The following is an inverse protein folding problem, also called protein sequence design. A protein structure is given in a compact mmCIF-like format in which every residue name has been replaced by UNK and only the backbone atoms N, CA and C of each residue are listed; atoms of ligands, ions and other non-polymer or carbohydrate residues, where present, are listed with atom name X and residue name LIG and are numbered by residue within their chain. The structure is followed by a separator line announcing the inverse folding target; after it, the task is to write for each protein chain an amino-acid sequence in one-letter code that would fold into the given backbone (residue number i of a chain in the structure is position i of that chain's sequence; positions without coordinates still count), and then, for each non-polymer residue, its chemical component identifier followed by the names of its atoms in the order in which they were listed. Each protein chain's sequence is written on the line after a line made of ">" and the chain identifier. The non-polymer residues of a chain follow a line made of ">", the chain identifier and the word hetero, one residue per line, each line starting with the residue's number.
data_IF_009352803529
#
_entry.id   IF_009352803529
#
_cell.length_a   1.000
_cell.length_b   1.000
_cell.length_c   1.000
_cell.angle_alpha   90.00
_cell.angle_beta   90.00
_cell.angle_gamma   90.00
#
_symmetry.space_group_name_H-M   'P 1'
#
loop_
_entity.id
_entity.type
_entity.pdbx_description
1 polymer ?
#
# COMPACT_ATOMS: atom_id res chain seq x y z
N UNK A 1 27.51 41.15 2.39
CA UNK A 1 27.73 40.56 0.83
C UNK A 1 27.42 39.24 0.81
N UNK A 2 27.26 38.12 1.67
CA UNK A 2 27.44 36.49 1.69
C UNK A 2 26.06 36.22 1.93
N UNK A 3 25.64 36.92 2.94
CA UNK A 3 23.88 37.08 3.30
C UNK A 3 22.78 37.28 2.20
N UNK A 4 23.25 38.41 1.01
CA UNK A 4 22.61 38.20 -0.09
C UNK A 4 22.70 37.66 -1.42
N UNK A 5 23.66 36.76 -1.27
CA UNK A 5 23.67 35.87 -2.11
C UNK A 5 23.11 34.56 -1.66
N UNK A 6 23.24 34.15 -0.37
CA UNK A 6 22.24 32.85 0.12
C UNK A 6 20.45 33.10 -0.45
N UNK A 7 20.45 34.57 -0.05
CA UNK A 7 18.86 34.57 -0.14
C UNK A 7 18.46 34.47 -1.73
N UNK A 8 19.32 35.26 -2.89
CA UNK A 8 19.14 34.72 -3.94
C UNK A 8 19.30 33.38 -4.64
N UNK A 9 20.05 32.63 -3.73
CA UNK A 9 20.07 31.24 -4.22
C UNK A 9 18.79 30.39 -3.70
N UNK A 10 18.16 30.83 -2.64
CA UNK A 10 17.24 30.39 -1.84
C UNK A 10 16.08 30.66 -2.92
N UNK A 11 15.99 31.73 -3.16
CA UNK A 11 14.88 32.41 -3.87
C UNK A 11 14.26 31.78 -5.82
N UNK A 12 15.90 30.95 -6.05
CA UNK A 12 16.07 30.50 -7.37
C UNK A 12 15.85 29.19 -6.99
N UNK A 13 16.01 28.22 -5.92
CA UNK A 13 15.39 26.91 -5.38
C UNK A 13 14.23 26.79 -5.64
N UNK A 14 13.36 27.60 -4.75
CA UNK A 14 11.56 27.87 -4.96
C UNK A 14 11.83 28.19 -6.25
N UNK A 15 11.82 29.10 -6.98
CA UNK A 15 11.15 28.81 -8.04
C UNK A 15 11.42 27.47 -9.15
N UNK A 16 12.87 27.30 -9.27
CA UNK A 16 13.00 25.95 -9.91
C UNK A 16 11.94 24.41 -9.22
N UNK A 17 11.62 24.57 -8.05
CA UNK A 17 10.78 23.43 -7.54
C UNK A 17 9.69 23.65 -8.11
N UNK A 18 9.06 24.84 -8.13
CA UNK A 18 7.92 25.04 -8.82
C UNK A 18 7.61 25.05 -10.11
N UNK A 19 8.61 25.26 -11.11
CA UNK A 19 9.07 24.90 -12.51
C UNK A 19 9.23 23.37 -12.95
N UNK A 20 9.65 22.50 -11.50
CA UNK A 20 9.75 21.12 -11.76
C UNK A 20 8.51 20.62 -11.51
N UNK A 21 7.57 20.72 -10.37
CA UNK A 21 6.36 20.72 -10.58
C UNK A 21 5.73 20.90 -11.72
N UNK A 22 5.59 22.33 -11.88
CA UNK A 22 4.98 22.62 -13.48
C UNK A 22 5.39 22.00 -14.52
N UNK A 23 6.53 21.37 -14.88
CA UNK A 23 7.13 20.64 -16.02
C UNK A 23 6.91 19.44 -15.73
N UNK A 24 6.91 19.07 -14.63
CA UNK A 24 6.35 17.70 -14.94
C UNK A 24 4.86 17.72 -14.70
N UNK A 25 3.87 18.40 -14.42
CA UNK A 25 2.28 18.55 -15.35
C UNK A 25 2.86 18.57 -16.51
N UNK A 26 3.65 19.13 -17.30
CA UNK A 26 3.60 18.86 -18.63
C UNK A 26 4.01 17.82 -19.66
N UNK A 27 4.87 16.94 -19.30
CA UNK A 27 5.19 15.79 -19.80
C UNK A 27 4.19 14.64 -19.77
N UNK A 28 3.18 14.31 -19.02
CA UNK A 28 2.05 13.88 -19.58
C UNK A 28 0.58 14.36 -20.41
N UNK A 29 1.15 14.12 -21.59
CA UNK A 29 -0.21 14.14 -22.12
C UNK A 29 -1.29 13.51 -22.22
N UNK A 30 -1.70 12.56 -21.32
CA UNK A 30 -3.17 11.98 -21.60
C UNK A 30 -4.07 12.80 -20.48
N UNK A 31 -5.00 13.28 -21.02
CA UNK A 31 -6.10 14.39 -20.37
C UNK A 31 -6.03 13.89 -19.07
N UNK A 32 -6.15 15.09 -18.03
CA UNK A 32 -6.90 15.00 -16.92
C UNK A 32 -6.84 16.46 -16.22
N UNK A 33 -8.36 17.54 -16.84
CA UNK A 33 -9.29 18.25 -16.02
C UNK A 33 -10.54 18.16 -16.01
N UNK A 34 -11.01 17.29 -15.51
CA UNK A 34 -12.18 17.33 -15.14
C UNK A 34 -12.25 16.77 -13.82
N UNK A 35 -12.37 17.12 -12.33
CA UNK A 35 -12.63 16.50 -11.00
C UNK A 35 -13.93 15.73 -11.55
N UNK A 36 -13.46 14.15 -11.43
CA UNK A 36 -14.69 13.46 -11.14
C UNK A 36 -15.63 13.66 -10.45
N UNK A 37 -16.66 14.49 -10.66
CA UNK A 37 -17.84 14.51 -9.45
C UNK A 37 -17.81 13.60 -8.72
N UNK A 38 -17.48 13.30 -6.83
CA UNK A 38 -17.89 12.79 -6.63
C UNK A 38 -19.22 12.78 -6.28
N UNK A 39 -19.66 11.27 -6.74
CA UNK A 39 -21.29 10.79 -6.10
C UNK A 39 -21.41 11.01 -4.93
N UNK A 40 -22.62 12.12 -4.46
CA UNK A 40 -23.53 12.63 -3.56
C UNK A 40 -23.34 11.24 -2.87
N UNK A 41 -24.33 10.02 -3.58
CA UNK A 41 -24.65 8.92 -2.70
C UNK A 41 -23.13 7.67 -2.60
N UNK A 42 -22.06 8.09 -2.44
CA UNK A 42 -20.80 7.10 -2.76
C UNK A 42 -20.88 6.71 -1.14
N UNK A 43 -21.31 5.24 -0.95
CA UNK A 43 -21.41 4.53 -0.06
C UNK A 43 -20.10 3.12 0.68
N UNK A 44 -18.95 3.61 1.13
CA UNK A 44 -18.18 2.58 1.67
C UNK A 44 -18.24 1.42 2.55
N UNK A 45 -18.05 0.53 1.74
CA UNK A 45 -18.37 -0.64 3.46
C UNK A 45 -16.82 -1.53 3.61
N UNK A 46 -16.73 -1.85 4.85
CA UNK A 46 -15.32 -2.87 4.53
C UNK A 46 -16.15 -4.12 5.39
N UNK A 47 -15.71 -5.24 4.68
CA UNK A 47 -15.92 -6.70 5.50
C UNK A 47 -14.86 -6.82 5.73
N UNK A 48 -14.51 -6.77 7.74
CA UNK A 48 -13.52 -7.39 8.34
C UNK A 48 -13.13 -5.63 9.21
N UNK A 49 -12.76 -5.91 10.18
CA UNK A 49 -12.69 -4.39 10.64
C UNK A 49 -11.11 -4.73 11.10
N UNK A 50 -10.19 -5.45 9.97
CA UNK A 50 -8.74 -5.63 10.53
C UNK A 50 -7.53 -4.35 10.32
N UNK A 51 -6.58 -4.50 10.19
CA UNK A 51 -5.45 -3.48 9.79
C UNK A 51 -5.73 -2.87 8.58
N UNK A 52 -5.88 -3.54 7.51
CA UNK A 52 -5.35 -2.89 6.20
C UNK A 52 -7.21 -2.36 5.95
N UNK A 53 -8.24 -2.52 6.84
CA UNK A 53 -9.20 -1.80 6.45
C UNK A 53 -9.15 -0.66 7.40
N UNK A 54 -8.93 -0.23 8.25
CA UNK A 54 -8.98 0.30 8.96
C UNK A 54 -7.97 1.67 8.64
N UNK A 55 -6.25 0.99 7.52
CA UNK A 55 -5.55 2.12 7.50
C UNK A 55 -6.06 2.96 6.43
N UNK A 56 -6.90 1.87 5.47
CA UNK A 56 -7.46 2.25 3.93
C UNK A 56 -8.47 3.64 4.66
N UNK A 57 -9.73 3.22 5.56
CA UNK A 57 -10.62 3.76 6.35
C UNK A 57 -10.34 5.28 6.58
N UNK A 58 -9.29 5.07 7.28
CA UNK A 58 -8.69 6.27 8.00
C UNK A 58 -8.36 7.05 6.93
N UNK A 59 -7.55 6.93 5.71
CA UNK A 59 -6.74 7.69 4.82
C UNK A 59 -8.30 8.32 3.61
N UNK A 60 -9.34 7.60 3.45
CA UNK A 60 -10.44 7.64 3.17
C UNK A 60 -10.92 9.15 3.26
N UNK A 61 -11.34 9.19 5.08
CA UNK A 61 -11.36 10.01 5.47
C UNK A 61 -10.84 10.98 5.87
N UNK A 62 -9.90 10.74 5.92
CA UNK A 62 -8.41 12.31 5.96
C UNK A 62 -8.63 13.08 4.23
N UNK A 63 -9.30 12.40 3.37
CA UNK A 63 -9.08 13.58 2.21
C UNK A 63 -10.51 14.83 2.82
N UNK A 64 -11.07 14.41 3.49
CA UNK A 64 -12.53 15.26 3.12
C UNK A 64 -13.47 15.25 2.36
N UNK A 65 -13.26 14.54 1.78
CA UNK A 65 -14.35 13.83 0.54
C UNK A 65 -15.13 13.19 0.69
N UNK A 66 -15.24 12.01 1.98
CA UNK A 66 -15.65 10.65 1.81
C UNK A 66 -15.97 11.25 3.69
N UNK A 67 -17.03 11.47 4.03
CA UNK A 67 -17.99 11.93 5.54
C UNK A 67 -17.92 10.52 6.11
N UNK A 68 -17.76 10.48 7.35
CA UNK A 68 -17.21 9.35 8.35
C UNK A 68 -18.83 8.44 8.39
N UNK A 69 -20.01 8.79 7.87
CA UNK A 69 -21.17 8.53 8.13
C UNK A 69 -21.76 7.81 6.72
N UNK A 70 -20.54 7.93 5.45
CA UNK A 70 -20.43 7.33 4.45
C UNK A 70 -20.47 5.93 4.37
N UNK A 71 -19.41 5.42 5.77
CA UNK A 71 -18.78 4.68 5.96
C UNK A 71 -19.36 3.51 6.99
N UNK A 72 -19.41 2.44 6.59
CA UNK A 72 -19.77 1.15 7.31
C UNK A 72 -18.73 -0.01 7.19
N UNK A 73 -18.58 -0.40 8.27
CA UNK A 73 -17.46 -1.52 8.92
C UNK A 73 -18.13 -3.13 9.24
N UNK A 74 -17.97 -4.09 9.09
CA UNK A 74 -18.54 -4.93 9.69
C UNK A 74 -17.31 -6.21 10.32
N UNK A 75 -17.40 -7.01 11.04
CA UNK A 75 -16.64 -7.89 11.38
C UNK A 75 -17.31 -8.59 12.93
N UNK A 76 -17.26 -10.21 13.17
CA UNK A 76 -17.60 -10.90 14.01
C UNK A 76 -17.41 -10.86 15.40
N UNK A 77 -16.19 -10.00 15.74
CA UNK A 77 -16.24 -9.48 17.16
C UNK A 77 -16.24 -7.85 17.25
N UNK A 78 -16.67 -7.00 18.01
CA UNK A 78 -16.23 -6.33 18.60
C UNK A 78 -14.69 -5.50 18.99
N UNK A 79 -13.94 -6.77 18.82
CA UNK A 79 -12.39 -6.26 19.48
C UNK A 79 -12.38 -4.60 18.73
N UNK A 80 -12.24 -4.46 17.61
CA UNK A 80 -11.52 -3.51 16.93
C UNK A 80 -12.73 -2.56 16.51
N UNK A 81 -13.79 -2.34 16.77
CA UNK A 81 -14.80 -1.48 16.41
C UNK A 81 -14.67 0.07 17.02
N UNK A 82 -13.52 0.01 18.74
CA UNK A 82 -13.49 1.31 18.80
C UNK A 82 -12.71 2.05 18.27
N UNK A 83 -11.99 1.35 17.34
CA UNK A 83 -10.77 2.37 16.74
C UNK A 83 -11.44 3.38 15.31
N UNK A 84 -12.64 2.26 14.82
CA UNK A 84 -13.53 2.91 13.78
C UNK A 84 -14.35 3.64 14.36
N UNK A 85 -14.87 3.87 15.49
CA UNK A 85 -15.91 4.72 15.50
C UNK A 85 -15.37 5.79 16.38
N UNK A 86 -13.82 6.19 16.90
CA UNK A 86 -13.35 6.95 16.88
C UNK A 86 -13.17 8.28 15.73
N UNK A 87 -13.26 7.25 14.77
CA UNK A 87 -13.38 7.78 13.28
C UNK A 87 -14.48 8.45 12.87
N UNK A 88 -15.75 8.28 13.80
CA UNK A 88 -16.94 8.70 13.21
C UNK A 88 -17.60 7.31 12.30
N UNK A 89 -17.31 6.27 12.21
CA UNK A 89 -17.89 5.43 11.32
C UNK A 89 -18.52 4.35 11.89
N UNK A 90 -19.75 3.99 11.41
CA UNK A 90 -20.54 2.92 11.63
C UNK A 90 -20.14 1.50 11.73
N UNK A 91 -20.46 0.88 12.31
CA UNK A 91 -20.07 -0.23 12.75
C UNK A 91 -21.20 -1.33 12.98
N UNK A 92 -20.95 -2.79 12.03
CA UNK A 92 -22.21 -3.80 12.68
C UNK A 92 -21.73 -5.11 13.06
N UNK A 93 -22.48 -5.98 13.33
CA UNK A 93 -21.53 -7.53 13.06
C UNK A 93 -22.36 -8.05 11.65
N UNK A 94 -22.75 -7.26 11.12
CA UNK A 94 -23.20 -8.29 9.58
C UNK A 94 -22.92 -7.08 8.40
N UNK A 95 -22.44 -8.85 7.55
CA UNK A 95 -22.01 -8.69 6.57
C UNK A 95 -22.74 -7.85 5.31
N UNK A 96 -24.23 -8.48 5.65
CA UNK A 96 -25.19 -8.21 4.71
C UNK A 96 -25.89 -6.62 5.19
N UNK A 97 -25.57 -6.55 6.02
CA UNK A 97 -26.33 -4.95 6.35
C UNK A 97 -25.01 -3.57 5.42
N UNK A 98 -23.88 -4.56 5.10
CA UNK A 98 -22.68 -3.90 4.76
C UNK A 98 -22.91 -3.69 3.29
N UNK A 99 -23.12 -5.03 2.88
CA UNK A 99 -23.69 -5.20 1.04
C UNK A 99 -25.14 -4.12 0.71
N UNK A 100 -26.22 -4.17 1.81
CA UNK A 100 -26.93 -3.30 1.57
C UNK A 100 -27.11 -2.03 1.54
N UNK A 101 -26.42 -1.48 2.28
CA UNK A 101 -26.30 -0.08 2.30
C UNK A 101 -24.48 0.87 1.80
N UNK A 102 -23.63 -0.02 0.82
CA UNK A 102 -22.80 0.23 0.50
C UNK A 102 -22.92 -0.12 -0.91
N UNK A 103 -21.78 0.57 -1.36
CA UNK A 103 -21.53 0.49 -3.37
C UNK A 103 -20.30 -0.17 -3.48
N UNK A 104 -19.41 0.69 -2.84
CA UNK A 104 -17.72 0.36 -3.03
C UNK A 104 -17.56 -0.36 -1.41
N UNK A 105 -17.04 -2.24 -2.01
CA UNK A 105 -17.03 -3.27 -0.68
C UNK A 105 -15.65 -3.24 -0.59
N UNK A 106 -14.85 -3.03 0.08
CA UNK A 106 -13.94 -3.95 0.68
C UNK A 106 -13.89 -5.10 1.77
N UNK A 107 -13.34 -6.11 0.40
CA UNK A 107 -13.56 -7.34 1.13
C UNK A 107 -11.90 -7.54 2.01
N UNK A 108 -12.13 -7.25 3.38
CA UNK A 108 -10.64 -7.27 4.46
C UNK A 108 -10.30 -8.14 5.55
N UNK A 109 -11.13 -9.47 5.07
CA UNK A 109 -10.70 -10.86 5.83
C UNK A 109 -9.43 -11.38 5.80
N UNK A 110 -9.23 -12.48 6.35
CA UNK A 110 -8.06 -13.13 5.95
C UNK A 110 -8.28 -14.06 4.74
N UNK A 111 -6.81 -14.33 4.03
CA UNK A 111 -7.54 -15.11 3.07
C UNK A 111 -8.07 -16.12 2.66
N UNK A 112 -7.95 -17.01 3.83
CA UNK A 112 -9.12 -18.29 3.87
C UNK A 112 -10.76 -18.27 4.34
N UNK A 113 -10.89 -17.18 4.48
CA UNK A 113 -12.21 -16.55 4.82
C UNK A 113 -13.34 -16.18 3.89
N UNK A 114 -12.04 -15.75 2.57
CA UNK A 114 -12.77 -14.99 1.51
C UNK A 114 -13.83 -15.67 0.86
N UNK A 115 -13.43 -16.90 0.79
CA UNK A 115 -14.72 -18.18 0.10
C UNK A 115 -16.17 -17.81 0.75
N UNK A 116 -15.71 -18.52 1.95
CA UNK A 116 -16.97 -18.25 3.10
C UNK A 116 -17.61 -16.92 3.35
N UNK A 117 -17.19 -15.83 3.14
CA UNK A 117 -17.54 -14.26 3.77
C UNK A 117 -18.14 -14.09 1.70
N UNK A 118 -17.80 -14.45 1.04
CA UNK A 118 -18.39 -14.06 -0.39
C UNK A 118 -19.52 -15.55 -0.57
N UNK A 119 -19.40 -16.67 -0.04
CA UNK A 119 -20.83 -17.12 -0.13
C UNK A 119 -21.57 -16.55 0.86
N UNK A 120 -21.82 -16.09 1.27
CA UNK A 120 -22.80 -15.07 2.42
C UNK A 120 -23.39 -14.60 1.69
N UNK A 121 -22.67 -13.21 1.10
CA UNK A 121 -23.24 -11.96 0.49
C UNK A 121 -23.40 -12.20 -1.19
N UNK A 122 -22.84 -13.25 -1.91
CA UNK A 122 -22.79 -13.31 -3.31
C UNK A 122 -24.60 -12.84 -3.85
N UNK A 123 -25.86 -13.12 -2.63
CA UNK A 123 -26.93 -13.35 -3.14
C UNK A 123 -27.75 -12.12 -3.76
N UNK A 124 -27.09 -10.88 -2.81
CA UNK A 124 -27.34 -9.35 -2.46
C UNK A 124 -26.55 -8.81 -3.29
N UNK A 125 -25.35 -8.95 -3.86
CA UNK A 125 -23.66 -8.49 -5.07
C UNK A 125 -25.11 -8.50 -6.38
N UNK A 126 -24.48 -7.19 -6.46
CA UNK A 126 -25.61 -6.55 -7.79
C UNK A 126 -24.83 -5.64 -8.48
N UNK A 127 -25.53 -5.73 -10.07
CA UNK A 127 -24.25 -4.02 -11.00
C UNK A 127 -24.43 -2.71 -10.09
N UNK A 128 -24.71 -2.74 -9.23
CA UNK A 128 -24.25 -1.03 -8.19
C UNK A 128 -22.99 -1.44 -7.68
N UNK A 129 -22.94 -2.50 -7.21
CA UNK A 129 -21.06 -2.72 -6.34
C UNK A 129 -20.31 -2.57 -7.05
N UNK A 130 -19.00 -2.47 -6.64
CA UNK A 130 -17.48 -2.86 -7.04
C UNK A 130 -16.85 -3.60 -5.54
N UNK A 131 -16.83 -4.54 -5.76
CA UNK A 131 -16.06 -5.31 -4.61
C UNK A 131 -14.44 -5.50 -5.08
N UNK A 132 -14.13 -5.00 -4.12
CA UNK A 132 -12.40 -4.67 -3.79
C UNK A 132 -11.96 -5.63 -2.23
N UNK A 133 -11.45 -6.73 -3.04
CA UNK A 133 -10.43 -7.74 -2.59
C UNK A 133 -8.98 -7.07 -2.00
N UNK A 134 -8.96 -7.26 -0.45
CA UNK A 134 -7.56 -6.66 -0.05
C UNK A 134 -6.36 -7.90 0.83
N UNK A 135 -7.36 -9.24 0.26
CA UNK A 135 -7.12 -10.92 0.80
C UNK A 135 -6.12 -11.21 -0.22
N UNK A 136 -4.49 -11.11 0.65
CA UNK A 136 -3.32 -11.80 0.18
C UNK A 136 -3.69 -12.69 -0.64
N UNK A 137 -2.87 -13.12 -2.35
CA UNK A 137 -3.24 -14.74 -2.70
C UNK A 137 -4.72 -14.92 -3.36
N UNK A 138 -5.48 -14.44 -3.14
CA UNK A 138 -6.72 -14.56 -3.74
C UNK A 138 -7.21 -14.11 -4.69
N UNK A 139 -7.10 -14.52 -6.61
CA UNK A 139 -6.90 -14.15 -7.56
C UNK A 139 -7.91 -13.47 -8.28
N UNK A 140 -8.13 -12.72 -8.76
CA UNK A 140 -9.37 -12.20 -9.97
C UNK A 140 -10.07 -13.60 -10.01
N UNK A 141 -9.87 -14.05 -10.90
CA UNK A 141 -10.63 -15.30 -11.50
C UNK A 141 -10.98 -15.98 -10.25
N UNK A 142 -10.51 -16.22 -8.86
CA UNK A 142 -11.18 -17.19 -7.49
C UNK A 142 -12.46 -16.10 -7.27
N UNK A 143 -12.09 -14.77 -7.45
CA UNK A 143 -12.95 -13.56 -6.65
C UNK A 143 -14.37 -13.53 -7.88
N UNK A 144 -14.23 -13.42 -8.95
CA UNK A 144 -15.27 -13.48 -9.89
C UNK A 144 -16.15 -14.81 -10.12
N UNK A 145 -15.34 -16.32 -9.68
CA UNK A 145 -16.09 -16.94 -9.63
C UNK A 145 -16.88 -17.73 -8.42
N UNK A 146 -16.36 -16.91 -7.41
CA UNK A 146 -17.40 -16.90 -6.10
C UNK A 146 -18.81 -15.59 -6.32
N UNK A 147 -18.86 -14.96 -7.28
CA UNK A 147 -19.61 -13.68 -6.84
C UNK A 147 -20.54 -14.27 -8.73
N UNK A 148 -21.72 -13.17 -8.65
CA UNK A 148 -22.88 -13.41 -9.62
C UNK A 148 -21.85 -13.24 -10.86
N UNK A 149 -22.00 -13.57 -12.14
CA UNK A 149 -21.49 -13.41 -13.08
C UNK A 149 -21.64 -11.98 -14.08
N UNK A 150 -20.82 -11.26 -14.18
CA UNK A 150 -20.47 -9.48 -14.67
C UNK A 150 -20.34 -9.09 -13.49
N UNK A 151 -20.02 -8.91 -12.22
CA UNK A 151 -19.85 -8.58 -11.12
C UNK A 151 -18.24 -7.55 -11.42
N UNK A 152 -18.33 -6.30 -10.82
CA UNK A 152 -17.64 -5.51 -10.85
C UNK A 152 -16.18 -5.62 -9.52
N UNK A 153 -15.07 -6.48 -10.06
CA UNK A 153 -14.15 -6.59 -8.96
C UNK A 153 -13.28 -5.93 -9.29
N UNK A 154 -12.62 -5.39 -7.72
CA UNK A 154 -10.47 -5.13 -8.15
C UNK A 154 -10.04 -5.99 -7.15
N UNK A 155 -9.01 -6.31 -7.67
CA UNK A 155 -8.17 -7.01 -6.52
C UNK A 155 -7.03 -6.30 -6.13
N UNK A 156 -6.86 -5.57 -5.05
CA UNK A 156 -6.09 -4.50 -4.21
C UNK A 156 -4.99 -5.40 -2.96
N UNK A 157 -3.56 -4.63 -3.15
CA UNK A 157 -2.46 -4.96 -2.59
C UNK A 157 -1.86 -3.57 -1.86
N UNK A 158 -2.68 -3.58 -0.92
CA UNK A 158 -2.00 -2.39 0.05
C UNK A 158 -0.68 -3.13 0.89
N UNK A 159 -0.18 -2.02 1.66
CA UNK A 159 0.81 -2.55 2.59
C UNK A 159 0.66 -1.88 4.01
N UNK A 160 1.89 -2.61 4.85
CA UNK A 160 1.17 -1.88 6.34
C UNK A 160 1.70 -0.04 6.49
N UNK A 161 2.03 0.42 6.02
CA UNK A 161 2.37 1.79 6.17
C UNK A 161 1.10 2.96 5.73
N UNK A 162 -0.08 2.02 5.00
CA UNK A 162 -1.44 2.59 4.85
C UNK A 162 -1.94 2.86 6.59
N UNK A 163 -1.45 2.63 7.23
CA UNK A 163 -1.57 3.07 8.88
C UNK A 163 -0.96 4.07 9.04
N UNK A 164 -0.27 5.14 8.85
CA UNK A 164 0.37 6.11 8.92
C UNK A 164 0.40 7.00 7.65
N UNK A 165 -0.69 6.44 6.71
CA UNK A 165 -0.74 7.00 5.41
C UNK A 165 0.14 7.31 4.51
N UNK A 166 1.36 6.66 4.22
CA UNK A 166 2.42 6.44 3.67
C UNK A 166 2.45 4.90 2.55
N UNK A 167 1.46 4.78 2.52
CA UNK A 167 1.35 3.13 1.98
C UNK A 167 1.51 3.45 0.23
N UNK A 168 1.99 1.54 0.04
CA UNK A 168 2.31 1.68 -1.42
C UNK A 168 1.25 0.54 -1.53
N UNK A 169 0.14 0.76 -2.92
CA UNK A 169 -0.63 0.18 -2.86
C UNK A 169 -0.62 -0.06 -4.64
N UNK A 170 -0.87 -1.39 -4.88
CA UNK A 170 -1.38 -2.01 -6.02
C UNK A 170 -2.38 -2.64 -6.38
N UNK A 171 -3.36 -2.10 -7.45
CA UNK A 171 -4.45 -2.93 -7.79
C UNK A 171 -4.72 -3.39 -9.11
N UNK A 172 -5.66 -4.48 -9.56
CA UNK A 172 -6.04 -4.86 -10.68
C UNK A 172 -7.43 -4.67 -10.90
N UNK A 173 -7.24 -4.42 -12.48
CA UNK A 173 -9.05 -4.95 -12.70
C UNK A 173 -9.37 -6.25 -13.43
N UNK A 174 -10.50 -6.61 -12.58
CA UNK A 174 -11.25 -7.54 -12.67
C UNK A 174 -12.12 -7.68 -14.59
N UNK A 175 -12.06 -8.63 -14.96
CA UNK A 175 -12.76 -8.80 -15.97
C UNK A 175 -13.86 -8.08 -16.81
N UNK A 176 -14.92 -7.77 -15.51
CA UNK A 176 -16.16 -6.82 -15.85
C UNK A 176 -15.87 -4.99 -15.44
N UNK A 177 -15.09 -5.01 -14.63
CA UNK A 177 -14.57 -3.42 -14.20
C UNK A 177 -13.72 -2.83 -14.82
N UNK A 178 -14.46 -1.34 -15.40
CA UNK A 178 -14.24 -0.50 -16.92
C UNK A 178 -12.81 0.45 -15.83
N UNK A 179 -12.41 1.21 -17.07
CA UNK A 179 -11.40 2.24 -16.13
C UNK A 179 -11.82 3.04 -15.33
N UNK A 180 -13.36 3.59 -15.53
CA UNK A 180 -13.80 4.31 -14.64
C UNK A 180 -13.89 3.77 -13.09
N UNK A 181 -13.75 3.04 -12.64
CA UNK A 181 -14.03 1.86 -11.72
C UNK A 181 -12.82 2.28 -10.96
N UNK A 182 -11.34 1.64 -12.24
CA UNK A 182 -10.04 1.98 -11.29
C UNK A 182 -9.90 3.27 -10.85
N UNK A 183 -10.34 4.42 -11.84
CA UNK A 183 -9.84 5.86 -11.58
C UNK A 183 -10.50 6.03 -10.71
N UNK A 184 -11.76 5.77 -10.06
CA UNK A 184 -12.10 6.18 -8.83
C UNK A 184 -11.23 5.82 -7.35
N UNK A 185 -11.56 3.91 -7.89
CA UNK A 185 -10.23 3.27 -6.67
C UNK A 185 -9.37 4.04 -6.43
N UNK A 186 -8.78 4.39 -7.73
CA UNK A 186 -7.04 4.62 -7.20
C UNK A 186 -7.48 6.54 -6.55
N UNK A 187 -8.56 7.40 -7.22
CA UNK A 187 -9.08 8.81 -6.32
C UNK A 187 -8.90 8.70 -5.51
N UNK A 188 -9.80 7.31 -4.78
CA UNK A 188 -10.24 7.92 -3.32
C UNK A 188 -8.75 7.08 -2.22
N UNK A 189 -8.30 6.10 -2.76
CA UNK A 189 -7.20 5.79 -1.68
C UNK A 189 -5.83 6.76 -2.50
N UNK A 190 -5.37 7.77 -2.81
CA UNK A 190 -4.28 8.79 -3.08
C UNK A 190 -4.25 8.92 -1.10
N UNK A 191 -4.85 9.55 -0.67
CA UNK A 191 -4.54 10.11 0.58
C UNK A 191 -3.71 8.87 1.69
N UNK A 192 -4.27 7.61 1.07
CA UNK A 192 -3.55 6.67 1.57
C UNK A 192 -1.55 6.49 1.51
N UNK A 193 -1.28 6.56 0.69
CA UNK A 193 -0.30 7.03 -0.23
C UNK A 193 -0.03 6.70 -2.08
N UNK A 194 0.75 5.97 -2.19
CA UNK A 194 1.35 6.03 -3.82
C UNK A 194 0.35 4.71 -4.07
N UNK A 195 -0.50 4.78 -4.80
CA UNK A 195 -1.74 3.85 -5.53
C UNK A 195 -1.35 3.74 -6.97
N UNK A 196 -1.16 2.55 -7.57
CA UNK A 196 -0.88 1.99 -8.84
C UNK A 196 -1.82 1.22 -9.52
N UNK A 197 -1.64 1.35 -10.31
CA UNK A 197 -3.00 -0.12 -11.08
C UNK A 197 -1.88 -0.24 -12.14
N UNK A 198 -2.18 -1.82 -12.63
CA UNK A 198 -1.11 -3.12 -13.21
C UNK A 198 -1.79 -3.96 -13.22
N UNK A 199 -0.89 -4.96 -14.65
CA UNK A 199 -1.95 -6.59 -14.44
C UNK A 199 -1.52 -7.12 -13.08
N UNK A 200 -2.44 -8.14 -13.16
CA UNK A 200 -2.70 -8.82 -11.49
C UNK A 200 -1.28 -9.38 -11.77
N UNK A 201 -0.40 -9.70 -12.32
CA UNK A 201 0.75 -10.27 -12.22
C UNK A 201 1.79 -9.65 -11.16
N UNK A 202 1.46 -8.31 -11.26
CA UNK A 202 1.97 -7.37 -10.55
C UNK A 202 2.40 -7.89 -8.81
N UNK A 203 0.73 -8.15 -8.67
CA UNK A 203 0.43 -7.74 -7.25
C UNK A 203 1.48 -9.17 -6.28
N UNK A 204 1.40 -10.33 -7.01
CA UNK A 204 2.47 -10.90 -6.37
C UNK A 204 3.83 -10.38 -6.09
N UNK A 205 4.29 -9.77 -7.22
CA UNK A 205 5.24 -8.89 -6.89
C UNK A 205 5.62 -7.77 -6.13
N UNK A 206 5.02 -7.08 -5.89
CA UNK A 206 4.59 -6.31 -5.47
C UNK A 206 4.07 -6.58 -3.58
N UNK A 207 3.96 -7.61 -3.58
CA UNK A 207 3.30 -8.48 -1.88
C UNK A 207 5.27 -8.96 -1.79
N UNK A 208 6.18 -9.34 -2.37
CA UNK A 208 7.41 -9.66 -2.10
C UNK A 208 8.07 -8.34 -2.11
N UNK A 209 8.17 -7.10 -2.91
CA UNK A 209 8.57 -5.60 -2.81
C UNK A 209 7.98 -5.24 -1.24
N UNK A 210 6.88 -4.67 -1.62
CA UNK A 210 6.14 -3.17 -0.80
C UNK A 210 5.37 -4.24 0.72
N UNK A 211 4.98 -5.11 0.31
CA UNK A 211 4.17 -5.93 1.61
C UNK A 211 5.11 -6.26 2.43
N UNK A 212 6.04 -7.69 1.86
CA UNK A 212 7.30 -8.00 2.69
C UNK A 212 8.24 -6.91 3.38
N UNK A 213 8.79 -5.91 1.85
CA UNK A 213 9.73 -5.14 2.33
C UNK A 213 9.66 -3.95 3.68
N UNK A 214 8.21 -3.98 4.05
CA UNK A 214 8.48 -3.20 5.79
C UNK A 214 9.36 -4.04 6.54
N UNK A 215 9.32 -5.52 6.88
CA UNK A 215 10.44 -6.04 7.72
C UNK A 215 11.45 -5.89 6.98
N UNK A 216 11.76 -6.26 5.88
CA UNK A 216 13.08 -5.77 5.40
C UNK A 216 13.79 -4.50 5.83
N UNK A 217 13.00 -3.39 5.40
CA UNK A 217 13.43 -2.44 6.48
C UNK A 217 13.33 -2.21 7.90
N UNK A 218 12.51 -3.06 8.27
CA UNK A 218 12.67 -2.71 10.03
C UNK A 218 13.60 -3.66 10.37
N UNK A 219 14.49 -4.69 9.60
CA UNK A 219 15.65 -5.76 9.88
C UNK A 219 16.78 -4.67 10.00
N UNK A 220 16.59 -4.00 8.50
CA UNK A 220 18.04 -3.01 8.31
C UNK A 220 18.38 -1.87 9.48
N UNK A 221 16.74 -1.46 9.81
CA UNK A 221 17.10 -0.29 10.89
C UNK A 221 17.23 -0.91 12.49
N UNK A 222 17.22 -2.01 12.04
CA UNK A 222 17.52 -3.34 13.73
C UNK A 222 19.19 -2.99 13.86
N UNK A 223 19.80 -3.51 12.49
CA UNK A 223 20.96 -4.04 12.11
C UNK A 223 21.99 -2.09 11.87
N UNK A 224 21.15 -1.50 12.27
CA UNK A 224 21.83 0.35 11.99
C UNK A 224 22.09 0.46 13.38
N UNK A 225 20.86 0.30 14.00
CA UNK A 225 21.04 0.48 15.89
C UNK A 225 22.19 -0.13 16.04
N UNK A 226 21.85 -1.54 16.08
CA UNK A 226 22.85 -2.83 16.37
C UNK A 226 24.85 -2.16 16.00
N UNK A 227 24.93 -2.08 15.01
CA UNK A 227 26.07 -1.27 14.70
C UNK A 227 26.31 -0.09 15.59
N UNK A 228 25.36 0.59 15.89
CA UNK A 228 25.76 2.05 16.54
C UNK A 228 26.21 1.58 18.42
N UNK A 229 24.99 0.65 18.58
CA UNK A 229 25.42 0.10 20.07
C UNK A 229 27.01 -0.13 19.91
N UNK A 230 27.34 -1.49 19.18
CA UNK A 230 29.10 -2.06 19.34
C UNK A 230 29.58 -0.81 19.23
N UNK A 231 29.50 0.71 18.87
CA UNK A 231 30.26 1.48 18.80
C UNK A 231 30.06 2.56 19.93
N UNK A 232 29.08 2.48 20.90
CA UNK A 232 29.31 2.61 22.30
C UNK A 232 27.96 3.59 22.49
N UNK A 233 27.13 4.18 21.30
CA UNK A 233 25.98 4.87 21.82
C UNK A 233 24.69 3.99 22.56
N UNK A 234 24.18 4.52 23.57
CA UNK A 234 22.82 4.03 24.48
C UNK A 234 21.89 3.19 23.28
N UNK A 235 21.51 2.01 23.49
CA UNK A 235 20.47 1.12 22.75
C UNK A 235 19.22 2.23 22.36
N UNK A 236 18.30 2.62 23.57
CA UNK A 236 17.23 3.98 23.01
C UNK A 236 17.81 4.86 22.05
N UNK A 237 18.90 5.14 22.33
CA UNK A 237 18.83 6.76 21.50
C UNK A 237 19.40 6.01 19.74
N UNK A 238 20.28 4.82 19.60
CA UNK A 238 20.63 3.93 18.69
C UNK A 238 19.24 3.69 17.70
N UNK A 239 18.27 3.10 17.95
CA UNK A 239 17.06 2.79 17.78
C UNK A 239 16.44 4.35 16.87
N UNK A 240 16.35 4.85 17.99
CA UNK A 240 15.49 6.54 17.45
C UNK A 240 16.28 7.11 16.48
N UNK A 241 17.40 7.37 16.12
CA UNK A 241 18.52 7.99 15.40
C UNK A 241 18.45 6.69 13.98
N UNK A 242 18.27 5.49 14.14
CA UNK A 242 18.03 4.40 13.13
C UNK A 242 16.62 4.78 12.06
N UNK A 243 15.46 4.98 13.48
CA UNK A 243 14.30 4.98 12.61
C UNK A 243 14.34 6.86 11.64
N UNK A 244 14.60 7.18 12.55
CA UNK A 244 14.70 8.72 11.66
C UNK A 244 15.98 8.42 10.45
N UNK A 245 16.77 8.25 10.29
CA UNK A 245 17.87 8.23 9.22
C UNK A 245 17.18 7.21 8.14
N UNK A 246 15.84 5.95 8.39
CA UNK A 246 15.65 5.49 7.29
C UNK A 246 14.42 6.05 6.76
N UNK A 247 13.61 6.91 7.51
CA UNK A 247 12.71 7.96 6.82
C UNK A 247 12.90 9.28 6.50
N UNK A 248 14.14 9.33 6.71
CA UNK A 248 14.56 10.53 6.14
C UNK A 248 15.00 10.49 4.57
N UNK A 249 15.88 9.37 4.60
CA UNK A 249 15.81 8.36 2.89
C UNK A 249 15.17 8.07 2.45
N UNK A 250 13.97 7.46 3.06
CA UNK A 250 12.92 7.34 2.20
C UNK A 250 12.05 8.62 2.07
N UNK A 251 12.36 9.51 2.46
CA UNK A 251 11.25 10.75 1.47
C UNK A 251 12.48 11.39 1.14
N UNK A 252 13.53 11.56 0.78
CA UNK A 252 14.52 12.20 -0.02
C UNK A 252 14.74 11.49 -1.60
N UNK A 253 14.37 9.72 -0.85
CA UNK A 253 14.37 9.20 -2.67
C UNK A 253 13.18 9.64 -3.23
N UNK A 254 11.98 9.30 -2.58
CA UNK A 254 10.65 9.43 -2.54
C UNK A 254 10.79 11.04 -3.89
N UNK A 255 10.95 11.81 -2.77
CA UNK A 255 10.27 13.21 -2.96
C UNK A 255 11.79 14.22 -4.69
N UNK A 256 12.53 13.42 -4.82
CA UNK A 256 14.02 14.37 -4.94
C UNK A 256 13.79 13.56 -6.60
N UNK A 257 13.23 12.86 -7.21
CA UNK A 257 13.09 12.32 -8.59
C UNK A 257 14.28 11.48 -9.21
N UNK A 258 15.74 11.96 -8.42
CA UNK A 258 16.71 11.47 -8.46
C UNK A 258 16.83 10.17 -8.36
N UNK A 259 18.20 9.23 -9.36
CA UNK A 259 18.34 7.84 -9.15
C UNK A 259 18.97 7.85 -8.01
N UNK A 260 18.69 6.23 -7.42
CA UNK A 260 19.00 5.69 -6.10
C UNK A 260 20.71 6.18 -5.54
N UNK A 261 21.31 5.89 -6.99
CA UNK A 261 23.01 5.68 -6.95
C UNK A 261 23.70 6.90 -6.61
N UNK A 262 22.63 8.03 -7.23
CA UNK A 262 23.10 9.51 -7.43
C UNK A 262 22.91 9.77 -5.70
N UNK A 263 21.81 9.86 -5.07
CA UNK A 263 21.58 10.14 -4.18
C UNK A 263 22.22 9.52 -3.14
N UNK A 264 23.20 8.42 -3.50
CA UNK A 264 24.39 7.74 -2.69
C UNK A 264 25.56 8.36 -2.53
N UNK A 265 25.77 8.93 -3.99
CA UNK A 265 27.37 9.53 -4.52
C UNK A 265 27.01 10.94 -3.49
N UNK A 266 25.98 11.80 -3.98
CA UNK A 266 25.72 12.91 -2.96
C UNK A 266 26.30 12.83 -2.01
N UNK A 267 26.01 11.77 -0.83
CA UNK A 267 26.81 12.02 1.04
C UNK A 267 27.95 11.14 0.62
N UNK A 268 28.62 10.60 -0.62
CA UNK A 268 29.64 10.12 -0.16
C UNK A 268 31.07 10.96 -0.63
N UNK A 269 31.73 11.61 0.86
CA UNK A 269 32.48 12.65 0.53
C UNK A 269 33.86 11.52 0.06
N UNK A 270 35.09 11.82 -0.93
CA UNK A 270 35.98 11.16 -0.87
C UNK A 270 36.84 10.90 0.65
N UNK A 271 37.12 9.38 0.72
CA UNK A 271 37.77 9.17 1.75
C UNK A 271 37.16 9.13 3.48
N UNK A 272 35.88 9.64 3.21
CA UNK A 272 34.89 9.84 4.27
C UNK A 272 34.57 8.66 4.55
N UNK A 273 33.43 9.02 6.02
CA UNK A 273 33.08 7.33 6.88
C UNK A 273 32.21 6.64 5.63
N UNK A 274 31.32 7.38 5.22
CA UNK A 274 30.45 6.44 3.98
C UNK A 274 30.57 5.82 3.29
N UNK A 275 32.10 5.93 2.51
CA UNK A 275 32.55 5.30 1.36
C UNK A 275 32.76 4.11 1.89
N UNK A 276 33.66 4.21 3.24
CA UNK A 276 34.14 2.86 3.86
C UNK A 276 32.74 2.14 4.07
N UNK A 277 31.86 2.62 4.73
CA UNK A 277 30.72 2.01 5.45
C UNK A 277 30.27 0.88 4.14
N UNK A 278 30.09 1.62 3.01
CA UNK A 278 29.32 1.13 2.02
C UNK A 278 30.19 0.17 1.46
N UNK A 279 31.48 0.00 1.27
CA UNK A 279 32.68 -1.05 0.96
C UNK A 279 31.88 -2.05 2.22
N UNK A 280 32.08 -2.05 3.22
CA UNK A 280 31.90 -3.17 4.03
C UNK A 280 30.48 -3.89 3.37
N UNK A 281 29.45 -2.86 3.39
CA UNK A 281 28.31 -3.50 2.78
C UNK A 281 27.98 -4.38 1.66
N UNK A 282 29.08 -3.63 0.49
CA UNK A 282 29.38 -4.28 -0.85
C UNK A 282 30.11 -6.02 -0.58
N UNK A 283 31.14 -5.80 0.44
CA UNK A 283 31.78 -6.89 0.37
C UNK A 283 30.57 -7.83 1.31
N UNK A 284 29.60 -7.65 2.15
CA UNK A 284 28.05 -8.19 2.77
C UNK A 284 27.74 -8.83 1.82
N UNK A 285 27.54 -8.29 0.59
CA UNK A 285 26.81 -8.79 -0.26
C UNK A 285 25.08 -8.44 -0.75
N UNK A 286 24.71 -6.91 0.46
CA UNK A 286 23.83 -6.36 0.64
C UNK A 286 22.45 -6.28 -0.29
N UNK A 287 23.24 -5.80 -2.07
CA UNK A 287 22.19 -6.08 -3.04
C UNK A 287 21.61 -7.80 -3.54
N UNK A 288 22.46 -8.57 -3.62
CA UNK A 288 22.18 -10.16 -3.96
C UNK A 288 21.29 -10.60 -2.80
N UNK A 289 21.63 -10.02 -1.52
CA UNK A 289 20.44 -10.44 -0.68
C UNK A 289 19.01 -9.94 -0.39
N UNK A 290 19.16 -8.51 -0.99
CA UNK A 290 17.82 -7.58 -0.94
C UNK A 290 17.25 -8.08 -2.15
N UNK A 291 17.89 -8.86 -3.27
CA UNK A 291 16.99 -9.26 -4.89
C UNK A 291 16.34 -10.68 -4.34
N UNK A 292 17.16 -11.41 -3.96
CA UNK A 292 16.68 -12.33 -3.31
C UNK A 292 15.81 -12.50 -2.06
N UNK A 293 16.09 -11.79 -1.32
CA UNK A 293 14.76 -11.39 -0.39
C UNK A 293 13.64 -11.27 -1.47
N UNK A 294 13.81 -10.54 -1.98
CA UNK A 294 12.22 -10.16 -2.85
C UNK A 294 11.97 -10.71 -3.52
N UNK A 295 13.25 -11.65 -4.34
CA UNK A 295 12.34 -12.32 -5.32
C UNK A 295 11.78 -14.49 -4.80
N UNK A 296 12.00 -14.61 -3.46
CA UNK A 296 11.90 -15.89 -2.60
C UNK A 296 10.32 -15.06 -2.02
N UNK A 297 9.87 -13.96 -1.65
CA UNK A 297 8.50 -13.65 -1.50
C UNK A 297 8.19 -13.30 -2.21
N UNK A 298 7.74 -12.70 -3.76
CA UNK A 298 7.33 -13.02 -4.55
C UNK A 298 6.89 -14.37 -4.96
N UNK A 299 8.06 -15.14 -4.96
CA UNK A 299 7.96 -16.53 -5.32
C UNK A 299 6.39 -17.42 -4.07
N UNK A 300 6.72 -16.98 -3.28
CA UNK A 300 5.74 -17.33 -1.79
C UNK A 300 4.36 -16.64 -2.44
N UNK A 301 4.09 -15.74 -2.65
CA UNK A 301 3.11 -14.66 -2.64
C UNK A 301 2.43 -15.78 -3.82
N UNK A 302 3.08 -16.05 -5.04
CA UNK A 302 2.30 -16.98 -6.04
C UNK A 302 1.83 -18.25 -5.55
N UNK A 303 2.66 -18.92 -4.58
CA UNK A 303 2.37 -19.97 -4.09
C UNK A 303 1.23 -19.94 -3.66
N UNK A 304 1.02 -19.20 -2.33
CA UNK A 304 0.09 -19.07 -1.45
C UNK A 304 -1.49 -18.98 -2.93
N UNK A 305 -1.49 -17.63 -3.98
CA UNK A 305 -2.75 -17.98 -4.35
C UNK A 305 -2.90 -19.38 -5.86
N UNK A 306 -1.81 -20.41 -5.44
CA UNK A 306 -2.55 -21.26 -6.23
C UNK A 306 -3.48 -22.47 -5.05
N UNK A 307 -4.55 -23.21 -5.76
CA UNK A 307 -5.37 -23.67 -5.04
C UNK A 307 -4.37 -24.63 -4.48
N UNK A 308 -4.44 -25.21 -2.86
CA UNK A 308 -3.81 -26.30 -2.58
C UNK A 308 -4.10 -28.02 -3.24
N UNK A 309 -3.57 -28.03 -4.35
CA UNK A 309 -3.95 -29.14 -4.87
C UNK A 309 -4.44 -30.46 -3.99
N UNK A 310 -5.11 -31.07 -4.01
CA UNK A 310 -5.79 -32.39 -3.34
C UNK A 310 -4.31 -33.28 -3.36
N UNK A 311 -3.62 -33.50 -2.71
CA UNK A 311 -2.90 -34.85 -2.29
C UNK A 311 -3.63 -35.88 -2.71
N UNK A 312 -3.92 -36.44 -4.01
CA UNK A 312 -4.47 -37.40 -4.21
C UNK A 312 -4.09 -38.90 -3.65
N UNK A 313 -4.60 -38.99 -2.61
CA UNK A 313 -4.53 -40.42 -1.57
C UNK A 313 -4.41 -41.45 -2.74
N UNK A 314 -3.03 -41.25 -2.78
CA UNK A 314 -2.91 -43.11 -3.84
C UNK A 314 -3.05 -44.29 -2.48
N UNK A 315 -4.42 -44.94 -2.49
CA UNK A 315 -4.64 -45.54 -2.08
C UNK A 315 -3.97 -46.73 -3.42
N UNK A 316 -2.71 -47.34 -3.01
CA UNK A 316 -2.18 -48.67 -3.84
C UNK A 316 -1.65 -49.66 -2.38
N UNK A 317 -3.16 -50.07 -2.71
CA UNK A 317 -3.22 -51.67 -1.87
C UNK A 317 -1.66 -52.63 -2.42
#
# INVERSE_FOLDING_TARGET
>A
MVHAIMNESANRISSFMDLARATFRNKIKTDPETPLEMDSNLRIGFIGAGNMAYGIAKGLLQSGDVPPTSVKVSAPSARNFVRFQELGVAVTHSNEEVIHSCNLVFVAVKPHLVAAVLGVITKYVTQKHIIVSVAAGVTLVTLEGLLPTGSVVLRLMPNLPCLVQQGALLFSRGTHAQPEDGALLRSLLQPCGLVEEGPEAWIDIHTGLSGSGVAFVYLFAEALAEGAVKMGMPSALAHSIAAQTVLGAGQLLRDSGKHPAQLRSEVCTPGGTTIFGLHAMEQGGVRAATMTAVEIATERARDLGRKPSHIATDNRK
#
